data_IF_567321556776
#
_entry.id   IF_567321556776
#
_cell.length_a   1.000
_cell.length_b   1.000
_cell.length_c   1.000
_cell.angle_alpha   90.00
_cell.angle_beta   90.00
_cell.angle_gamma   90.00
#
_symmetry.space_group_name_H-M   'P 1'
#
loop_
_entity.id
_entity.type
_entity.pdbx_description
1 polymer ?
#
# COMPACT_ATOMS: atom_id res chain seq x y z
N UNK A 1 16.72 -2.31 -11.32
CA UNK A 1 15.70 -1.33 -10.65
C UNK A 1 15.10 -2.22 -9.75
N UNK A 2 15.35 -1.89 -8.71
CA UNK A 2 14.92 -2.71 -7.57
C UNK A 2 12.87 -2.29 -7.71
N UNK A 3 11.94 -3.03 -7.53
CA UNK A 3 10.77 -2.73 -6.96
C UNK A 3 10.12 -1.35 -6.22
N UNK A 4 11.09 -1.15 -5.50
CA UNK A 4 10.77 0.13 -4.58
C UNK A 4 10.88 1.67 -5.96
N UNK A 5 12.38 1.28 -6.38
CA UNK A 5 13.02 2.73 -7.31
C UNK A 5 11.71 3.03 -8.43
N UNK A 6 11.25 1.81 -9.04
CA UNK A 6 10.28 1.82 -9.77
C UNK A 6 9.23 2.61 -9.49
N UNK A 7 8.49 2.14 -8.02
CA UNK A 7 7.13 2.85 -7.73
C UNK A 7 7.35 4.30 -7.52
N UNK A 8 8.93 4.61 -6.67
CA UNK A 8 9.52 6.00 -6.65
C UNK A 8 9.14 6.50 -7.90
N UNK A 9 9.87 5.89 -9.05
CA UNK A 9 10.13 6.85 -10.25
C UNK A 9 8.42 6.84 -10.69
N UNK A 10 7.48 6.51 -11.09
CA UNK A 10 6.57 6.62 -11.21
C UNK A 10 5.77 7.35 -10.36
N UNK A 11 5.78 7.48 -8.91
CA UNK A 11 5.19 8.34 -8.16
C UNK A 11 6.12 10.01 -8.64
N UNK A 12 7.45 9.99 -8.70
CA UNK A 12 7.82 11.19 -9.49
C UNK A 12 7.46 12.02 -10.49
N UNK A 13 7.20 11.22 -11.65
CA UNK A 13 6.83 11.14 -12.60
C UNK A 13 5.37 12.13 -12.72
N UNK A 14 4.42 12.18 -11.58
CA UNK A 14 3.16 12.21 -11.29
C UNK A 14 3.42 13.51 -10.66
N UNK A 15 4.69 13.90 -9.97
CA UNK A 15 4.83 15.17 -9.05
C UNK A 15 5.00 14.90 -7.39
N UNK A 16 4.71 13.67 -6.72
CA UNK A 16 4.86 13.34 -5.90
C UNK A 16 6.35 13.11 -5.39
N UNK A 17 6.51 13.97 -3.81
CA UNK A 17 7.74 13.42 -2.95
C UNK A 17 7.48 12.65 -2.49
N UNK A 18 8.09 11.62 -3.22
CA UNK A 18 8.70 9.95 -1.98
C UNK A 18 9.91 9.26 -2.40
N UNK A 19 10.31 8.97 -1.51
CA UNK A 19 11.71 7.95 -1.35
C UNK A 19 11.65 6.57 -1.43
N UNK A 20 12.52 5.98 -1.72
CA UNK A 20 12.23 4.76 -1.45
C UNK A 20 12.25 4.68 -0.62
N UNK A 21 12.60 4.66 0.83
CA UNK A 21 12.41 4.15 2.17
C UNK A 21 11.08 4.59 2.30
N UNK A 22 9.94 5.18 1.52
CA UNK A 22 8.46 5.46 1.93
C UNK A 22 7.61 4.08 1.13
N UNK A 23 8.28 3.40 0.72
CA UNK A 23 7.46 2.06 0.27
C UNK A 23 7.59 0.98 0.84
N UNK A 24 6.33 -0.06 0.87
CA UNK A 24 6.19 -0.88 1.66
C UNK A 24 5.21 -1.58 0.49
N UNK A 25 6.26 -3.16 -0.17
CA UNK A 25 5.52 -3.64 -1.01
C UNK A 25 4.76 -4.86 -0.04
N UNK A 26 3.36 -4.67 -0.75
CA UNK A 26 2.65 -5.46 0.17
C UNK A 26 1.75 -6.60 -1.12
N UNK A 27 0.74 -7.64 -0.54
CA UNK A 27 0.51 -8.71 -1.08
C UNK A 27 -1.13 -8.36 -0.33
N UNK A 28 -1.58 -7.46 -1.06
CA UNK A 28 -3.69 -7.88 -0.67
C UNK A 28 -4.65 -8.07 -1.77
N UNK A 29 -5.71 -8.78 -0.56
CA UNK A 29 -6.50 -8.92 -1.11
C UNK A 29 -8.00 -7.89 -0.62
N UNK A 30 -8.48 -7.33 -1.65
CA UNK A 30 -9.57 -6.59 -1.31
C UNK A 30 -10.82 -7.30 -0.38
N UNK A 31 -11.28 -7.28 0.52
CA UNK A 31 -12.07 -8.31 1.43
C UNK A 31 -13.53 -7.60 0.49
N UNK A 32 -13.88 -6.92 0.23
CA UNK A 32 -14.98 -7.07 -0.78
C UNK A 32 -15.28 -8.04 -1.21
N UNK A 33 -14.27 -8.57 -1.99
CA UNK A 33 -14.57 -9.84 -2.53
C UNK A 33 -14.48 -11.25 -2.40
N UNK A 34 -15.29 -11.14 -1.05
CA UNK A 34 -15.09 -12.35 -0.04
C UNK A 34 -16.20 -13.46 -0.52
N UNK A 35 -16.58 -13.59 -1.60
CA UNK A 35 -17.17 -15.01 -2.44
C UNK A 35 -16.99 -15.50 -3.86
N UNK A 36 -16.35 -16.47 -3.25
CA UNK A 36 -16.53 -17.67 -3.99
C UNK A 36 -15.72 -17.95 -5.36
N UNK A 37 -14.48 -16.72 -6.03
CA UNK A 37 -13.46 -16.61 -7.00
C UNK A 37 -12.64 -16.68 -6.80
N UNK A 38 -11.27 -17.99 -7.53
CA UNK A 38 -9.64 -18.05 -6.60
C UNK A 38 -9.28 -16.66 -6.93
N UNK A 39 -9.37 -16.11 -5.28
CA UNK A 39 -8.49 -14.66 -5.58
C UNK A 39 -7.07 -14.86 -5.64
N UNK A 40 -6.74 -14.39 -6.66
CA UNK A 40 -5.66 -14.27 -7.27
C UNK A 40 -5.15 -13.02 -6.47
N UNK A 41 -3.59 -13.43 -5.28
CA UNK A 41 -3.65 -11.84 -4.83
C UNK A 41 -2.82 -10.99 -5.66
N UNK A 42 -3.36 -10.03 -5.38
CA UNK A 42 -2.57 -8.53 -6.35
C UNK A 42 -1.50 -8.39 -5.74
N UNK A 43 -0.27 -8.13 -5.97
CA UNK A 43 0.62 -7.87 -5.68
C UNK A 43 0.66 -6.30 -5.62
N UNK A 44 0.74 -5.57 -4.63
CA UNK A 44 0.56 -3.93 -4.62
C UNK A 44 1.93 -3.60 -3.96
N UNK A 45 1.94 -2.11 -4.31
CA UNK A 45 2.69 -0.91 -3.52
C UNK A 45 2.36 -0.26 -2.92
N UNK A 46 2.45 0.34 -1.11
CA UNK A 46 1.78 1.03 -0.50
C UNK A 46 2.90 2.22 -0.47
N UNK A 47 2.68 3.00 -0.33
CA UNK A 47 4.02 4.03 -0.54
C UNK A 47 3.10 5.47 0.26
N UNK A 48 4.06 5.79 1.29
CA UNK A 48 3.89 7.61 1.95
C UNK A 48 4.51 8.68 2.06
N UNK A 49 4.15 9.54 2.05
CA UNK A 49 4.60 11.31 2.74
C UNK A 49 4.22 11.22 3.55
N UNK A 50 4.82 12.41 4.74
CA UNK A 50 4.08 13.46 5.32
C UNK A 50 2.97 13.87 5.34
N UNK A 51 2.33 13.97 4.26
CA UNK A 51 0.85 13.90 3.86
C UNK A 51 0.10 13.38 3.13
N UNK A 52 0.69 12.06 2.20
CA UNK A 52 -0.21 11.16 1.36
C UNK A 52 -0.22 9.91 2.14
N UNK A 53 -0.68 9.06 1.77
CA UNK A 53 -0.83 7.52 1.22
C UNK A 53 -1.49 6.81 0.05
N UNK A 54 -0.30 6.33 -0.51
CA UNK A 54 -0.75 5.66 -1.93
C UNK A 54 -1.05 3.96 -1.87
N UNK A 55 -1.99 3.59 -2.55
CA UNK A 55 -1.72 2.18 -2.85
C UNK A 55 -2.21 2.22 -4.34
N UNK A 56 -0.74 1.21 -4.84
CA UNK A 56 -0.30 1.13 -6.41
C UNK A 56 -0.75 -0.21 -6.78
N UNK A 57 -1.77 -0.44 -7.58
CA UNK A 57 -1.74 -1.93 -8.18
C UNK A 57 -0.43 -2.54 -8.99
N UNK A 58 -0.20 -3.41 -8.88
CA UNK A 58 0.91 -4.35 -9.86
C UNK A 58 0.24 -4.73 -10.91
N UNK A 59 0.82 -4.55 -12.21
CA UNK A 59 0.29 -5.16 -13.69
C UNK A 59 0.54 -6.88 -13.38
N UNK A 60 -0.14 -7.50 -13.88
CA UNK A 60 -0.22 -9.23 -13.80
C UNK A 60 1.21 -9.92 -14.11
N UNK A 61 1.62 -9.22 -15.28
CA UNK A 61 2.71 -9.75 -16.29
C UNK A 61 4.05 -9.34 -15.58
N UNK A 62 4.27 -8.35 -14.81
CA UNK A 62 5.46 -8.27 -14.31
C UNK A 62 6.02 -7.65 -12.87
N UNK A 63 5.14 -7.71 -12.29
CA UNK A 63 5.08 -7.15 -10.72
C UNK A 63 5.30 -5.82 -11.08
N UNK A 64 5.77 -5.03 -11.58
CA UNK A 64 5.43 -3.50 -12.12
C UNK A 64 4.56 -2.37 -11.75
N UNK A 65 4.66 -1.85 -10.79
CA UNK A 65 3.80 -0.96 -10.41
C UNK A 65 2.77 -0.15 -11.80
N UNK A 66 1.52 -0.38 -11.74
CA UNK A 66 0.64 0.16 -12.78
C UNK A 66 0.26 1.78 -12.65
N UNK A 67 0.72 2.89 -13.15
CA UNK A 67 0.42 4.41 -13.02
C UNK A 67 -1.25 4.67 -13.59
N UNK A 68 -1.84 3.79 -14.38
CA UNK A 68 -3.53 4.02 -14.16
C UNK A 68 -4.11 3.55 -12.77
N UNK A 69 -3.34 2.91 -12.04
CA UNK A 69 -3.91 2.23 -10.78
C UNK A 69 -3.40 2.62 -9.66
N UNK A 70 -2.95 4.11 -9.78
CA UNK A 70 -2.14 4.79 -8.13
C UNK A 70 -3.81 5.32 -8.02
N UNK A 71 -4.07 5.31 -5.94
CA UNK A 71 -5.17 5.83 -5.72
C UNK A 71 -4.00 6.35 -4.70
N UNK A 72 -4.10 7.74 -4.40
CA UNK A 72 -3.54 8.31 -3.41
C UNK A 72 -5.05 9.31 -2.25
N UNK A 73 -4.77 8.99 -1.03
CA UNK A 73 -5.11 9.46 0.04
C UNK A 73 -4.72 10.30 1.00
N UNK A 74 -5.26 11.84 0.91
CA UNK A 74 -4.79 12.77 2.40
C UNK A 74 -4.94 12.28 3.66
N UNK A 75 -4.08 12.22 4.08
CA UNK A 75 -3.89 12.04 5.45
C UNK A 75 -4.45 12.68 6.55
N UNK A 76 -4.99 14.10 6.21
CA UNK A 76 -5.94 14.72 6.69
C UNK A 76 -7.38 14.68 6.21
N UNK A 77 -7.40 13.48 5.53
CA UNK A 77 -8.94 13.10 4.86
C UNK A 77 -9.23 11.45 5.65
N UNK A 78 -8.19 11.07 5.63
CA UNK A 78 -8.15 9.51 5.40
C UNK A 78 -7.42 9.31 6.52
N UNK A 79 -7.88 8.75 8.06
CA UNK A 79 -7.74 7.91 8.79
C UNK A 79 -6.96 5.93 8.42
N UNK A 80 -5.35 6.09 8.34
CA UNK A 80 -4.65 4.96 7.81
C UNK A 80 -4.92 3.94 8.72
N UNK A 81 -5.13 2.69 8.96
CA UNK A 81 -5.25 1.62 10.02
C UNK A 81 -4.43 0.90 9.42
N UNK A 82 -3.19 0.48 10.07
CA UNK A 82 -2.79 -1.03 9.66
C UNK A 82 -2.61 -2.19 10.67
N UNK A 83 -3.49 -3.15 10.95
CA UNK A 83 -4.12 -3.97 11.76
C UNK A 83 -2.61 -5.36 11.64
N UNK A 84 -2.05 -5.51 12.33
CA UNK A 84 -0.95 -6.74 12.15
C UNK A 84 -1.85 -8.07 13.14
N UNK A 85 -2.02 -9.21 12.36
CA UNK A 85 -3.17 -10.61 12.11
C UNK A 85 -1.79 -11.53 12.58
N UNK A 86 -2.10 -12.74 13.55
CA UNK A 86 -1.23 -13.21 13.65
C UNK A 86 -0.61 -14.31 12.38
N UNK A 87 0.29 -14.07 11.70
CA UNK A 87 1.40 -14.68 10.69
C UNK A 87 1.11 -14.48 9.22
N UNK A 88 -0.64 -14.29 8.80
CA UNK A 88 -0.80 -13.85 7.50
C UNK A 88 -1.43 -13.24 6.74
N UNK A 89 -1.66 -12.29 8.38
CA UNK A 89 -3.53 -11.35 7.55
C UNK A 89 -3.84 -10.27 8.15
N UNK A 90 -2.13 -9.48 7.93
CA UNK A 90 -2.74 -8.00 8.11
C UNK A 90 -3.84 -7.47 7.36
N UNK A 91 -4.14 -6.46 7.82
CA UNK A 91 -5.72 -6.22 7.45
C UNK A 91 -4.87 -3.80 7.19
N UNK A 92 -5.45 -3.34 6.25
CA UNK A 92 -5.02 -2.17 5.88
C UNK A 92 -6.63 -1.63 6.21
N UNK A 93 -6.78 -0.79 6.55
CA UNK A 93 -8.30 -0.29 6.44
C UNK A 93 -7.95 1.59 6.61
N UNK A 94 -8.55 1.90 5.37
CA UNK A 94 -8.70 3.49 5.39
C UNK A 94 -10.68 4.06 5.47
N UNK A 95 -10.51 4.65 6.11
CA UNK A 95 -11.59 5.67 6.95
C UNK A 95 -11.84 6.76 6.41
N UNK A 96 -12.41 7.01 5.41
CA UNK A 96 -12.65 8.65 4.78
C UNK A 96 -13.37 9.45 5.86
N UNK A 97 -12.78 10.56 6.08
CA UNK A 97 -13.70 11.52 6.82
C UNK A 97 -15.45 11.48 6.44
N UNK A 98 -16.15 11.25 5.60
CA UNK A 98 -16.92 11.18 5.43
C UNK A 98 -18.11 9.64 5.59
N UNK A 99 -16.62 8.87 6.31
CA UNK A 99 -17.29 7.73 7.15
C UNK A 99 -17.34 6.65 6.72
N UNK A 100 -16.90 6.93 5.49
CA UNK A 100 -16.66 5.71 3.61
C UNK A 100 -15.10 4.94 4.36
N UNK A 101 -15.51 3.62 4.10
CA UNK A 101 -14.61 2.69 4.82
C UNK A 101 -13.65 1.66 3.48
N UNK A 102 -12.79 1.65 3.47
CA UNK A 102 -12.32 0.33 2.58
C UNK A 102 -11.31 -0.06 3.01
N UNK A 103 -11.64 -1.63 3.10
CA UNK A 103 -10.67 -2.74 3.43
C UNK A 103 -9.83 -3.63 2.63
N UNK A 104 -8.68 -3.82 3.03
CA UNK A 104 -7.97 -4.17 2.41
C UNK A 104 -7.54 -5.30 3.34
N UNK A 105 -7.31 -6.60 2.98
CA UNK A 105 -6.48 -7.87 3.77
C UNK A 105 -5.43 -8.34 3.32
N UNK A 106 -4.38 -7.97 4.24
CA UNK A 106 -2.88 -7.91 3.65
C UNK A 106 -2.77 -9.32 3.96
N UNK A 107 -1.93 -10.16 2.92
CA UNK A 107 -1.81 -11.48 2.89
C UNK A 107 -0.06 -11.79 3.57
N UNK A 108 0.91 -11.01 3.00
CA UNK A 108 2.16 -10.54 3.07
C UNK A 108 2.54 -9.18 2.98
N UNK A 109 3.31 -8.62 4.13
CA UNK A 109 4.01 -7.74 3.95
C UNK A 109 5.45 -7.82 3.36
N UNK A 110 6.04 -7.47 2.23
CA UNK A 110 7.84 -7.70 2.11
C UNK A 110 8.48 -6.31 1.88
N UNK A 111 9.42 -6.20 3.35
CA UNK A 111 9.85 -5.28 3.75
C UNK A 111 11.29 -5.35 3.08
N UNK A 112 11.87 -4.75 2.39
CA UNK A 112 12.31 -4.94 1.79
C UNK A 112 13.55 -3.80 2.13
N UNK A 113 15.04 -4.04 2.43
CA UNK A 113 15.88 -2.90 2.86
C UNK A 113 15.37 -2.08 4.18
N UNK A 114 16.28 -1.00 4.09
CA UNK A 114 16.12 0.45 4.95
C UNK A 114 14.90 0.80 4.61
N UNK A 115 14.07 0.85 3.66
CA UNK A 115 12.92 1.49 3.48
C UNK A 115 12.34 0.67 4.46
N UNK A 116 11.57 -0.50 4.80
CA UNK A 116 11.50 -0.71 5.58
C UNK A 116 11.17 -0.64 7.10
N UNK A 117 12.04 0.46 7.83
CA UNK A 117 12.04 1.26 9.12
C UNK A 117 11.32 2.55 8.78
N UNK A 118 11.79 3.33 8.49
CA UNK A 118 11.03 3.97 7.92
C UNK A 118 9.23 4.23 7.85
N UNK A 119 8.83 3.20 6.79
CA UNK A 119 7.67 2.84 6.87
C UNK A 119 6.86 1.72 8.39
N UNK A 120 7.63 1.44 8.76
CA UNK A 120 7.45 0.86 9.85
C UNK A 120 7.58 1.73 11.08
N UNK A 121 8.26 2.93 11.07
CA UNK A 121 8.04 3.74 12.08
C UNK A 121 6.64 5.01 11.70
N UNK A 122 6.31 4.83 10.08
CA UNK A 122 5.13 5.69 10.02
C UNK A 122 4.07 4.32 10.40
N UNK A 123 4.05 3.42 10.55
CA UNK A 123 3.21 2.32 10.58
C UNK A 123 2.82 2.48 12.24
N UNK A 124 4.17 3.17 13.34
CA UNK A 124 3.30 3.02 14.12
C UNK A 124 2.49 3.89 14.74
N UNK A 125 2.60 5.01 13.87
CA UNK A 125 1.68 5.88 13.75
C UNK A 125 0.06 5.67 13.31
N UNK A 126 0.35 4.42 12.29
CA UNK A 126 -1.02 4.16 12.02
C UNK A 126 -2.21 2.50 12.80
N UNK A 127 -1.20 2.31 13.90
CA UNK A 127 -1.80 1.42 14.88
C UNK A 127 -2.93 1.92 15.78
#
# INVERSE_FOLDING_TARGET
>A
MKKEEKVVEVLREEGYKVSEEDVLIAQLIPSFLGGFFTIIPKQVFLAYNNKEFFVIAATLMKGDPDKNKIKHYSLDEVNVQMKNGLLLNGKLILTHSDGKRENYRAMKFAFGSLASNNFKKALQKFQ
#
